data_IF_355393475818
#
_entry.id   IF_355393475818
#
_cell.length_a   1.000
_cell.length_b   1.000
_cell.length_c   1.000
_cell.angle_alpha   90.00
_cell.angle_beta   90.00
_cell.angle_gamma   90.00
#
_symmetry.space_group_name_H-M   'P 1'
#
loop_
_entity.id
_entity.type
_entity.pdbx_description
1 polymer ?
#
# COMPACT_ATOMS: atom_id res chain seq x y z
N UNK A 1 11.57 0.10 -16.39
CA UNK A 1 10.29 0.06 -16.31
C UNK A 1 9.28 0.35 -17.48
N UNK A 2 10.23 0.57 -19.08
CA UNK A 2 9.03 0.53 -20.19
C UNK A 2 9.29 -1.16 -20.38
N UNK A 3 10.39 -1.76 -20.31
CA UNK A 3 10.21 -3.22 -20.81
C UNK A 3 9.03 -4.20 -19.78
N UNK A 4 8.67 -3.99 -19.07
CA UNK A 4 8.55 -4.57 -17.82
C UNK A 4 6.66 -4.20 -18.46
N UNK A 5 6.17 -3.02 -18.27
CA UNK A 5 4.85 -2.62 -19.02
C UNK A 5 4.61 -3.59 -20.32
N UNK A 6 5.65 -3.27 -21.42
CA UNK A 6 5.18 -4.24 -22.52
C UNK A 6 5.35 -5.67 -21.74
N UNK A 7 5.71 -6.39 -21.20
CA UNK A 7 5.96 -7.87 -20.76
C UNK A 7 4.48 -8.23 -20.20
N UNK A 8 3.86 -6.78 -19.16
CA UNK A 8 2.73 -7.45 -18.62
C UNK A 8 1.67 -7.39 -19.78
N UNK A 9 1.50 -6.32 -20.44
CA UNK A 9 0.53 -5.78 -21.12
C UNK A 9 0.37 -7.31 -22.59
N UNK A 10 1.80 -7.73 -22.73
CA UNK A 10 1.85 -8.92 -23.92
C UNK A 10 1.27 -10.02 -23.00
N UNK A 11 1.76 -10.41 -21.63
CA UNK A 11 1.36 -11.54 -20.41
C UNK A 11 0.02 -11.69 -20.24
N UNK A 12 -1.22 -10.96 -20.65
CA UNK A 12 -2.71 -10.69 -20.06
C UNK A 12 -2.28 -10.49 -18.45
N UNK A 13 -0.84 -10.06 -17.92
CA UNK A 13 -0.96 -10.45 -16.52
C UNK A 13 -1.55 -8.92 -15.84
N UNK A 14 -2.09 -9.18 -14.36
CA UNK A 14 -2.36 -8.34 -13.02
C UNK A 14 -1.34 -7.72 -13.08
N UNK A 15 -0.79 -6.43 -13.30
CA UNK A 15 0.14 -5.55 -12.54
C UNK A 15 -0.25 -5.13 -11.31
N UNK A 16 0.41 -5.01 -10.43
CA UNK A 16 0.65 -5.51 -8.72
C UNK A 16 1.85 -4.79 -8.02
N UNK A 17 1.59 -3.45 -7.76
CA UNK A 17 2.31 -3.00 -6.55
C UNK A 17 2.04 -2.78 -5.23
N UNK A 18 2.87 -3.18 -4.50
CA UNK A 18 3.48 -3.45 -3.48
C UNK A 18 4.20 -2.16 -2.57
N UNK A 19 4.24 -2.28 -1.22
CA UNK A 19 4.57 -1.38 -0.47
C UNK A 19 4.15 -1.31 0.75
N UNK A 20 5.11 -1.31 2.15
CA UNK A 20 4.97 -1.73 3.51
C UNK A 20 4.96 0.30 4.07
N UNK A 21 3.98 0.47 5.56
CA UNK A 21 4.10 1.39 6.22
C UNK A 21 3.92 0.95 7.25
N UNK A 22 4.25 2.27 7.96
CA UNK A 22 4.35 2.41 9.90
C UNK A 22 3.67 3.04 10.17
N UNK A 23 2.65 3.09 10.72
CA UNK A 23 1.58 4.20 11.72
C UNK A 23 1.87 3.80 12.87
N UNK A 24 2.66 5.06 13.67
CA UNK A 24 2.84 5.51 14.82
C UNK A 24 1.57 5.57 15.79
N UNK A 25 1.52 5.44 16.76
CA UNK A 25 0.18 6.33 17.79
C UNK A 25 0.74 7.56 18.27
N UNK A 26 1.68 7.92 17.92
CA UNK A 26 1.81 9.86 18.21
C UNK A 26 1.15 10.21 16.63
N UNK A 27 0.59 11.25 16.71
CA UNK A 27 -0.06 11.93 15.70
C UNK A 27 1.20 12.38 14.59
N UNK A 28 0.70 12.32 13.76
CA UNK A 28 1.07 13.90 12.76
C UNK A 28 0.44 14.79 12.63
N UNK A 29 1.16 15.92 12.85
CA UNK A 29 0.66 17.18 13.76
C UNK A 29 0.88 17.72 12.10
N UNK A 30 -0.40 18.37 12.22
CA UNK A 30 -0.74 19.46 10.83
C UNK A 30 -1.24 20.47 11.05
N UNK A 31 -0.72 21.22 10.62
CA UNK A 31 -1.71 22.87 10.67
C UNK A 31 -3.43 22.77 10.39
N UNK A 32 -3.92 23.38 11.72
CA UNK A 32 -5.48 23.01 11.57
C UNK A 32 -6.44 24.79 11.69
N UNK A 33 -7.18 24.88 11.28
CA UNK A 33 -7.81 25.76 11.48
C UNK A 33 -8.66 25.61 12.83
N UNK A 34 -8.13 27.18 13.54
CA UNK A 34 -9.20 27.35 14.98
C UNK A 34 -9.54 28.52 15.24
N UNK A 35 -10.41 29.06 15.74
CA UNK A 35 -11.28 30.33 15.70
C UNK A 35 -9.83 31.36 16.26
N UNK A 36 -9.78 32.11 15.95
CA UNK A 36 -8.68 33.62 16.19
C UNK A 36 -8.49 33.61 18.16
N UNK A 37 -7.37 33.50 18.63
CA UNK A 37 -6.81 33.15 19.79
C UNK A 37 -6.95 32.11 20.25
N UNK A 38 -7.50 31.19 19.78
CA UNK A 38 -7.51 29.67 20.64
C UNK A 38 -6.72 28.97 19.52
N UNK A 39 -5.30 28.66 20.13
CA UNK A 39 -4.14 27.76 19.56
C UNK A 39 -4.86 26.56 19.92
N UNK A 40 -5.01 25.15 18.89
CA UNK A 40 -5.55 23.64 19.39
C UNK A 40 -4.15 23.22 20.20
N UNK A 41 -4.61 22.82 21.43
CA UNK A 41 -3.70 22.03 21.98
C UNK A 41 -3.87 20.43 21.93
N UNK A 42 -3.09 19.34 21.30
CA UNK A 42 -2.98 18.18 20.88
C UNK A 42 -2.16 17.47 22.13
N UNK A 43 -2.86 16.88 23.10
CA UNK A 43 -2.48 15.74 24.23
C UNK A 43 -2.21 14.47 24.09
N UNK A 44 -0.92 14.71 23.75
CA UNK A 44 -0.20 13.28 23.24
C UNK A 44 0.35 12.43 24.52
N UNK A 45 -0.56 10.95 24.83
CA UNK A 45 0.51 10.18 25.20
C UNK A 45 2.10 10.16 25.04
N UNK A 46 2.85 10.71 26.31
CA UNK A 46 4.38 10.46 25.85
C UNK A 46 4.84 9.22 26.13
N UNK A 47 5.24 8.69 25.30
CA UNK A 47 6.55 7.44 25.18
C UNK A 47 6.25 6.28 24.64
N UNK A 48 5.10 6.47 23.80
CA UNK A 48 4.74 4.70 23.00
C UNK A 48 5.29 5.24 21.83
N UNK A 49 6.27 3.84 21.31
CA UNK A 49 6.87 3.65 20.23
C UNK A 49 5.88 2.57 19.62
N UNK A 50 4.42 2.48 19.96
CA UNK A 50 3.38 1.65 19.34
C UNK A 50 2.99 1.62 17.96
N UNK A 51 3.19 0.99 17.25
CA UNK A 51 3.03 1.40 15.71
C UNK A 51 1.92 -0.20 15.31
N UNK A 52 1.10 0.10 14.22
CA UNK A 52 0.60 -0.57 12.78
C UNK A 52 1.67 -0.65 12.48
N UNK A 53 1.89 -1.59 11.80
CA UNK A 53 1.99 -1.94 9.97
C UNK A 53 1.52 -2.33 9.20
N UNK A 54 1.59 -1.88 8.30
CA UNK A 54 0.54 -2.49 6.94
C UNK A 54 1.48 -2.64 5.63
N UNK A 55 0.85 -3.56 5.36
CA UNK A 55 1.45 -4.09 3.46
C UNK A 55 0.31 -3.79 2.72
N UNK A 56 -0.36 -3.07 2.07
CA UNK A 56 -0.80 -2.88 0.83
C UNK A 56 -0.54 -2.98 -0.80
N UNK A 57 -1.62 -3.11 -1.77
CA UNK A 57 -1.31 -3.90 -2.73
C UNK A 57 -1.99 -3.12 -4.02
N UNK A 58 -1.90 -2.08 -4.51
CA UNK A 58 -2.58 -1.61 -5.27
C UNK A 58 -2.75 -2.56 -6.94
N UNK A 59 -3.92 -3.31 -7.76
CA UNK A 59 -3.62 -3.89 -8.56
C UNK A 59 -4.46 -3.56 -9.69
N UNK A 60 -4.39 -3.79 -10.84
CA UNK A 60 -5.05 -3.17 -11.93
C UNK A 60 -5.06 -4.86 -12.90
N UNK A 61 -6.18 -4.85 -12.93
CA UNK A 61 -6.63 -6.33 -14.30
C UNK A 61 -5.92 -6.12 -15.16
N UNK A 62 -6.07 -7.06 -16.14
CA UNK A 62 -5.07 -7.14 -17.38
C UNK A 62 -5.94 -6.41 -18.60
N UNK A 63 -7.03 -6.12 -18.29
CA UNK A 63 -7.90 -5.49 -19.19
C UNK A 63 -7.61 -4.19 -18.70
N UNK A 64 -6.93 -3.46 -17.84
CA UNK A 64 -6.96 -2.36 -17.05
C UNK A 64 -7.97 -1.38 -16.92
N UNK A 65 -9.28 -2.28 -16.59
CA UNK A 65 -10.33 -1.35 -16.91
C UNK A 65 -10.84 -1.41 -15.45
N UNK A 66 -10.29 -2.61 -14.49
CA UNK A 66 -10.83 -2.65 -12.83
C UNK A 66 -8.98 -2.53 -12.08
N UNK A 67 -9.42 -1.96 -11.04
CA UNK A 67 -8.15 -1.47 -10.12
C UNK A 67 -8.96 -1.89 -8.52
N UNK A 68 -8.02 -2.46 -7.77
CA UNK A 68 -8.34 -2.97 -6.84
C UNK A 68 -7.10 -2.54 -5.82
N UNK A 69 -7.49 -2.55 -4.41
CA UNK A 69 -6.52 -2.86 -3.35
C UNK A 69 -6.58 -3.92 -2.55
N UNK A 70 -5.79 -4.69 -1.99
CA UNK A 70 -5.32 -5.61 -1.58
C UNK A 70 -4.53 -5.25 0.14
N UNK A 71 -5.01 -5.68 1.50
CA UNK A 71 -4.29 -4.98 2.43
C UNK A 71 -3.96 -5.75 3.30
N UNK A 72 -3.35 -5.89 4.54
CA UNK A 72 -3.51 -6.65 5.84
C UNK A 72 -2.64 -5.21 6.65
N UNK A 73 -2.93 -5.37 7.63
CA UNK A 73 -2.36 -4.60 9.15
C UNK A 73 -2.08 -5.35 10.08
N UNK A 74 -1.08 -4.91 11.00
CA UNK A 74 -0.15 -5.83 12.15
C UNK A 74 -0.14 -4.56 13.12
N UNK A 75 -0.65 -5.31 13.99
CA UNK A 75 -1.03 -4.01 15.54
C UNK A 75 0.38 -4.70 16.18
N UNK A 76 1.49 -3.59 17.26
CA UNK A 76 2.30 -4.11 17.56
C UNK A 76 3.56 -4.69 16.84
N UNK A 77 3.16 -5.20 15.47
CA UNK A 77 4.41 -5.84 15.02
C UNK A 77 4.78 -5.27 14.02
N UNK A 78 5.67 -5.74 12.98
CA UNK A 78 6.59 -5.43 11.38
C UNK A 78 5.57 -6.48 10.59
N UNK A 79 5.73 -5.85 9.56
CA UNK A 79 5.71 -7.03 8.24
C UNK A 79 7.44 -7.52 8.13
N UNK A 80 7.53 -8.85 8.27
CA UNK A 80 8.48 -9.58 8.06
C UNK A 80 8.14 -10.34 6.56
N UNK A 81 9.59 -11.08 6.57
CA UNK A 81 9.50 -12.17 5.24
C UNK A 81 8.06 -13.07 4.94
N UNK A 82 8.06 -13.57 6.00
CA UNK A 82 6.51 -14.81 6.04
C UNK A 82 5.86 -13.72 6.09
N UNK A 83 5.40 -12.57 6.82
CA UNK A 83 4.27 -11.93 6.45
C UNK A 83 3.78 -11.33 5.01
N UNK A 84 5.30 -10.98 4.28
CA UNK A 84 5.27 -10.90 3.05
C UNK A 84 4.78 -12.09 2.32
N UNK A 85 5.16 -12.90 2.52
CA UNK A 85 4.70 -14.07 1.62
C UNK A 85 3.54 -14.57 1.72
N UNK A 86 2.93 -14.42 3.22
CA UNK A 86 1.51 -14.97 3.20
C UNK A 86 0.42 -13.95 2.65
N UNK A 87 0.79 -12.34 2.48
CA UNK A 87 0.10 -11.31 1.69
C UNK A 87 0.34 -11.82 0.23
N UNK A 88 1.42 -12.18 -0.37
CA UNK A 88 1.70 -12.84 -2.10
C UNK A 88 0.53 -13.79 -1.90
N UNK A 89 0.55 -15.36 -1.21
CA UNK A 89 -0.21 -15.78 -1.58
C UNK A 89 -1.85 -15.68 -1.14
N UNK A 90 -2.10 -15.05 -0.47
CA UNK A 90 -4.04 -14.44 -0.14
C UNK A 90 -3.78 -13.26 -1.11
N UNK A 91 -2.46 -12.62 -2.05
CA UNK A 91 -3.36 -11.94 -3.15
C UNK A 91 -3.37 -12.60 -4.20
N UNK A 92 -2.67 -14.11 -4.74
CA UNK A 92 -2.62 -14.60 -5.57
C UNK A 92 -4.04 -15.78 -5.74
N UNK A 93 -4.35 -16.19 -4.34
CA UNK A 93 -5.69 -16.90 -4.11
C UNK A 93 -6.81 -15.87 -5.13
N UNK A 94 -6.97 -14.31 -4.88
CA UNK A 94 -8.25 -13.58 -5.59
C UNK A 94 -7.40 -12.94 -6.83
N UNK A 95 -6.29 -13.32 -7.24
CA UNK A 95 -6.40 -12.65 -8.49
C UNK A 95 -5.85 -13.99 -9.19
N UNK A 96 -6.76 -14.18 -10.91
CA UNK A 96 -7.00 -15.39 -11.62
C UNK A 96 -5.98 -15.49 -12.70
N UNK A 97 -4.83 -15.68 -13.35
CA UNK A 97 -4.35 -15.69 -14.22
C UNK A 97 -2.47 -14.95 -14.11
N UNK A 98 -2.09 -14.75 -14.90
CA UNK A 98 -1.05 -14.24 -14.62
C UNK A 98 -0.62 -13.16 -14.05
N UNK A 99 0.43 -12.61 -12.99
CA UNK A 99 0.62 -11.76 -11.76
C UNK A 99 1.76 -11.35 -11.98
N UNK A 100 2.25 -10.00 -12.55
CA UNK A 100 3.71 -9.32 -11.91
C UNK A 100 3.20 -8.24 -10.99
N UNK A 101 3.98 -8.44 -9.99
CA UNK A 101 4.61 -7.77 -9.05
C UNK A 101 5.48 -6.60 -8.85
N UNK A 102 5.39 -4.97 -8.90
CA UNK A 102 6.16 -4.25 -8.99
C UNK A 102 6.66 -4.19 -7.10
N UNK A 103 7.50 -4.10 -6.96
CA UNK A 103 7.94 -4.05 -5.43
C UNK A 103 9.05 -2.98 -5.42
N UNK A 104 9.68 -2.73 -4.24
CA UNK A 104 11.24 -2.31 -3.66
C UNK A 104 11.79 -2.97 -4.09
N UNK A 105 13.41 -2.70 -3.84
CA UNK A 105 14.29 -3.92 -3.74
C UNK A 105 14.69 -4.38 -2.21
N UNK A 106 13.77 -3.92 -1.44
CA UNK A 106 13.94 -4.26 0.28
C UNK A 106 14.23 -5.85 0.45
N UNK A 107 15.12 -6.02 1.25
CA UNK A 107 15.70 -7.17 2.20
C UNK A 107 14.59 -8.14 2.35
N UNK A 108 13.27 -7.87 2.38
CA UNK A 108 12.27 -8.93 2.68
C UNK A 108 11.74 -9.77 1.60
N UNK A 109 11.87 -8.65 0.64
CA UNK A 109 11.73 -9.29 -0.82
C UNK A 109 12.83 -10.47 -1.71
N UNK A 110 13.53 -11.10 -0.72
CA UNK A 110 14.54 -11.72 -1.29
C UNK A 110 14.41 -13.15 -0.35
N UNK A 111 13.99 -13.14 0.52
CA UNK A 111 14.10 -14.16 1.42
C UNK A 111 13.71 -15.92 1.13
N UNK A 112 14.16 -16.95 1.87
CA UNK A 112 13.71 -17.94 1.24
C UNK A 112 11.68 -18.16 1.23
N UNK A 113 11.38 -17.39 1.85
CA UNK A 113 9.72 -17.74 1.79
C UNK A 113 8.89 -16.78 0.90
N UNK A 114 9.83 -15.73 0.08
CA UNK A 114 9.65 -15.55 -1.14
C UNK A 114 9.64 -16.34 -1.90
N UNK A 115 11.26 -16.91 -2.13
CA UNK A 115 11.30 -17.99 -3.03
C UNK A 115 10.54 -18.73 -3.21
N UNK A 116 10.08 -19.48 -1.92
CA UNK A 116 8.71 -20.08 -1.80
C UNK A 116 7.62 -19.84 -2.46
N UNK A 117 7.30 -18.85 -2.27
CA UNK A 117 6.07 -18.21 -3.21
C UNK A 117 6.49 -18.27 -4.72
N UNK A 118 7.67 -18.18 -4.89
CA UNK A 118 7.57 -17.87 -6.24
C UNK A 118 7.75 -19.69 -7.23
N UNK A 119 7.93 -20.79 -6.67
CA UNK A 119 8.02 -21.89 -6.83
C UNK A 119 6.76 -22.84 -6.51
N UNK A 120 5.77 -22.21 -5.88
CA UNK A 120 4.63 -22.46 -5.06
C UNK A 120 3.50 -21.88 -6.46
N UNK A 121 4.23 -21.12 -7.11
CA UNK A 121 3.05 -20.08 -7.89
C UNK A 121 4.12 -19.82 -9.23
N UNK A 122 4.06 -20.67 -10.24
CA UNK A 122 5.03 -19.92 -11.36
C UNK A 122 4.37 -18.83 -12.77
N UNK A 123 3.37 -18.88 -12.37
CA UNK A 123 2.02 -17.54 -12.65
C UNK A 123 2.09 -16.20 -12.30
N UNK A 124 3.53 -15.79 -11.56
CA UNK A 124 3.88 -15.28 -10.65
C UNK A 124 4.96 -14.69 -11.01
N UNK A 125 5.12 -13.39 -11.26
CA UNK A 125 6.75 -12.89 -11.70
C UNK A 125 6.70 -11.50 -10.50
N UNK A 126 7.89 -11.73 -10.15
CA UNK A 126 8.71 -10.40 -9.21
C UNK A 126 9.08 -9.44 -10.13
N UNK A 127 9.02 -7.75 -10.09
CA UNK A 127 9.83 -6.98 -10.95
C UNK A 127 9.85 -6.44 -9.80
N UNK A 128 11.58 -5.39 -9.73
CA UNK A 128 12.00 -4.35 -8.92
C UNK A 128 11.89 -3.03 -9.66
N UNK A 129 11.37 -1.79 -8.57
CA UNK A 129 11.32 -0.39 -8.74
C UNK A 129 12.32 -0.27 -9.05
N UNK A 130 13.06 0.91 -10.00
CA UNK A 130 14.57 1.30 -10.06
C UNK A 130 14.54 1.78 -8.46
N UNK A 131 15.76 1.81 -7.97
CA UNK A 131 16.37 2.16 -7.00
C UNK A 131 16.10 4.39 -7.01
N UNK A 132 15.62 4.28 -5.34
CA UNK A 132 15.47 5.87 -5.28
C UNK A 132 14.01 6.55 -5.82
N UNK A 133 12.76 5.70 -6.40
CA UNK A 133 12.25 6.47 -7.39
C UNK A 133 10.47 5.69 -6.51
N UNK A 134 10.35 6.46 -4.86
CA UNK A 134 9.12 5.82 -4.39
C UNK A 134 8.10 6.29 -5.33
N UNK A 135 8.51 7.77 -5.48
CA UNK A 135 7.16 8.46 -6.55
C UNK A 135 6.59 7.87 -7.59
N UNK A 136 7.17 6.54 -8.15
CA UNK A 136 6.79 5.45 -9.22
C UNK A 136 5.88 4.76 -8.55
N UNK A 137 5.82 4.65 -7.01
CA UNK A 137 5.11 3.90 -6.26
C UNK A 137 3.60 4.44 -5.97
N UNK A 138 2.80 3.90 -6.79
CA UNK A 138 1.03 4.35 -6.40
C UNK A 138 1.05 4.29 -5.02
N UNK A 139 1.34 3.49 -4.48
CA UNK A 139 1.13 2.90 -2.77
C UNK A 139 1.61 3.58 -2.15
N UNK A 140 2.40 4.31 -2.07
CA UNK A 140 2.90 5.38 -1.40
C UNK A 140 2.26 6.57 -1.57
N UNK A 141 1.25 6.87 -2.51
CA UNK A 141 0.00 8.49 -2.49
C UNK A 141 -0.87 7.51 -2.10
N UNK A 142 -1.10 6.34 -1.35
CA UNK A 142 -2.54 5.77 -0.66
C UNK A 142 -1.84 6.19 1.12
N UNK A 143 -0.07 5.75 1.11
CA UNK A 143 0.21 5.98 2.57
C UNK A 143 0.12 7.37 2.79
N UNK A 144 0.68 8.54 1.86
CA UNK A 144 0.52 9.84 2.05
C UNK A 144 -0.97 10.27 2.45
N UNK A 145 -1.93 9.97 1.44
CA UNK A 145 -3.03 10.04 1.29
C UNK A 145 -3.68 9.65 2.76
N UNK A 146 -3.64 8.38 3.59
CA UNK A 146 -3.87 8.16 4.98
C UNK A 146 -3.29 9.05 6.07
N UNK A 147 -1.42 9.21 6.14
CA UNK A 147 -1.11 9.81 6.80
C UNK A 147 -1.38 11.21 7.01
N UNK A 148 -1.37 12.25 5.87
CA UNK A 148 -1.37 13.33 6.19
C UNK A 148 -2.81 13.88 5.76
N UNK A 149 -3.60 13.39 4.96
CA UNK A 149 -4.90 13.46 4.59
C UNK A 149 -5.55 13.15 5.55
N UNK A 150 -6.14 12.01 6.12
CA UNK A 150 -7.11 11.03 6.96
C UNK A 150 -6.56 10.99 8.65
N UNK A 151 -5.42 10.81 8.73
CA UNK A 151 -5.12 10.38 9.81
C UNK A 151 -4.38 11.61 10.53
N UNK A 152 -3.97 12.73 10.21
CA UNK A 152 -3.29 14.34 10.15
C UNK A 152 -4.15 14.41 12.19
N UNK A 153 -3.42 15.00 12.73
CA UNK A 153 -4.33 15.20 14.11
C UNK A 153 -5.10 14.37 14.81
N UNK A 154 -5.05 13.08 14.02
CA UNK A 154 -5.80 12.03 14.84
C UNK A 154 -4.89 11.60 16.24
N UNK A 155 -5.76 11.39 16.85
CA UNK A 155 -4.80 10.88 18.68
C UNK A 155 -5.82 9.38 18.83
N UNK A 156 -5.58 8.56 18.49
CA UNK A 156 -5.76 7.16 18.95
C UNK A 156 -5.64 6.91 20.34
N UNK A 157 -6.20 6.05 20.75
CA UNK A 157 -6.44 5.60 22.14
C UNK A 157 -5.47 4.76 22.49
N UNK A 158 -5.31 3.63 21.74
CA UNK A 158 -4.82 3.00 21.78
C UNK A 158 -4.03 2.08 20.24
N UNK A 159 -2.94 1.47 20.63
CA UNK A 159 -2.72 0.68 18.80
C UNK A 159 -3.88 -0.32 18.10
N UNK A 160 -4.53 -0.91 19.53
CA UNK A 160 -5.93 -1.68 18.35
C UNK A 160 -7.20 -0.58 17.48
N UNK A 161 -6.98 1.06 18.69
CA UNK A 161 -8.05 1.92 18.16
C UNK A 161 -7.26 2.55 16.53
N UNK A 162 -5.95 2.97 16.90
CA UNK A 162 -5.43 3.11 15.29
C UNK A 162 -5.83 2.24 14.25
N UNK A 163 -5.35 0.57 14.82
CA UNK A 163 -5.79 -0.25 13.31
C UNK A 163 -7.17 -0.26 13.02
N UNK A 164 -7.71 -0.25 13.94
CA UNK A 164 -9.85 -0.63 13.96
C UNK A 164 -10.08 0.99 12.90
N UNK A 165 -9.43 2.21 13.23
CA UNK A 165 -9.64 3.20 12.36
C UNK A 165 -9.05 3.32 10.80
N UNK A 166 -7.41 2.45 10.76
CA UNK A 166 -7.02 3.10 9.95
C UNK A 166 -7.19 1.20 8.87
N UNK A 167 -8.04 0.29 9.19
CA UNK A 167 -8.98 -0.62 8.08
C UNK A 167 -10.08 0.16 7.75
N UNK A 168 -10.41 1.02 8.70
CA UNK A 168 -12.22 1.40 8.08
C UNK A 168 -11.93 2.22 7.16
N UNK A 169 -10.44 3.12 6.70
CA UNK A 169 -9.96 3.96 5.95
C UNK A 169 -9.60 3.29 4.79
N UNK A 170 -8.87 2.21 4.83
CA UNK A 170 -8.55 1.69 3.67
C UNK A 170 -9.24 0.81 3.23
N UNK A 171 -10.38 0.37 4.07
CA UNK A 171 -11.68 -0.28 2.94
C UNK A 171 -12.30 0.75 2.43
N UNK A 172 -12.18 2.18 2.38
CA UNK A 172 -13.34 2.97 2.31
C UNK A 172 -12.09 3.46 0.55
N UNK A 173 -10.70 3.49 0.34
CA UNK A 173 -10.54 3.86 -0.46
C UNK A 173 -10.49 2.70 -0.98
N UNK A 174 -10.61 1.04 -0.64
CA UNK A 174 -10.81 0.25 -2.08
C UNK A 174 -12.29 0.24 -2.68
N UNK A 175 -13.10 1.27 -1.68
CA UNK A 175 -14.56 1.37 -2.26
C UNK A 175 -14.54 2.23 -3.11
N UNK A 176 -13.64 3.31 -3.59
CA UNK A 176 -13.30 4.38 -4.50
C UNK A 176 -12.58 4.19 -5.48
N UNK A 177 -12.89 3.54 -6.60
CA UNK A 177 -12.04 3.32 -7.73
C UNK A 177 -11.74 4.67 -8.64
N UNK A 178 -12.20 6.21 -7.92
CA UNK A 178 -12.07 7.40 -8.63
C UNK A 178 -10.42 7.59 -7.73
N UNK A 179 -10.67 7.16 -6.25
CA UNK A 179 -9.65 7.42 -5.35
C UNK A 179 -8.28 6.81 -5.95
N UNK A 180 -8.50 5.30 -6.04
CA UNK A 180 -7.40 4.59 -6.50
C UNK A 180 -6.88 5.10 -7.76
N UNK A 181 -7.79 5.32 -9.04
CA UNK A 181 -6.87 5.98 -10.21
C UNK A 181 -6.05 7.49 -9.94
N UNK A 182 -6.37 8.18 -8.85
CA UNK A 182 -5.85 9.28 -8.24
C UNK A 182 -4.44 9.19 -8.17
N UNK A 183 -4.47 7.86 -7.61
CA UNK A 183 -3.18 7.43 -6.99
C UNK A 183 -2.04 6.94 -8.16
N UNK A 184 -2.55 6.31 -8.99
CA UNK A 184 -2.09 5.84 -9.90
C UNK A 184 -1.42 7.30 -10.76
N UNK A 185 -2.75 8.07 -10.87
CA UNK A 185 -2.03 9.32 -12.18
C UNK A 185 -0.96 10.16 -11.59
N UNK A 186 -1.26 10.08 -9.66
CA UNK A 186 -0.07 10.84 -9.24
C UNK A 186 1.27 10.34 -9.12
N UNK A 187 1.32 8.90 -9.48
CA UNK A 187 3.10 8.08 -9.67
C UNK A 187 3.44 8.63 -11.24
N UNK A 188 2.92 9.42 -11.60
CA UNK A 188 3.13 9.49 -13.39
C UNK A 188 3.64 8.36 -13.94
N UNK A 189 3.03 6.55 -13.55
CA UNK A 189 3.48 6.37 -14.38
C UNK A 189 2.60 5.97 -15.71
N UNK A 190 2.91 5.52 -16.34
CA UNK A 190 1.96 5.81 -17.58
C UNK A 190 1.40 4.61 -18.07
N UNK A 191 0.20 4.45 -17.07
CA UNK A 191 -0.56 4.10 -17.26
C UNK A 191 -1.87 4.05 -18.16
N UNK A 192 -2.42 3.53 -19.23
CA UNK A 192 -3.51 3.82 -19.77
C UNK A 192 -4.87 3.46 -19.21
N UNK A 193 -5.27 3.38 -18.94
CA UNK A 193 -6.61 3.43 -18.55
C UNK A 193 -7.97 3.12 -19.39
N UNK A 194 -8.41 1.49 -19.66
CA UNK A 194 -9.46 1.45 -20.70
C UNK A 194 -10.62 1.59 -20.06
N UNK A 195 -11.34 3.18 -20.53
CA UNK A 195 -13.14 3.30 -20.27
C UNK A 195 -13.71 2.23 -20.82
N UNK A 196 -14.44 1.34 -20.21
CA UNK A 196 -15.87 0.76 -20.95
C UNK A 196 -16.81 1.37 -20.92
#
# INVERSE_FOLDING_TARGET
MAADKKSAARRRAYLVLIDESGFLLSPLVRRTLAPRGQTPVLKTWGGHRERVSAIAALTISPRRHRLGLCFRTYPKSFVNQERAADFLRHLLDHLRGPVTVVWDGGPMHKGDAIRAVLRDFPRLSLERLPPYTPELNPVEYLWNHLKYGVLSNFMPDDVFHLNGVLKQRLRRAKQSPPRLRSFFKQSGLPIRFHYG
#
